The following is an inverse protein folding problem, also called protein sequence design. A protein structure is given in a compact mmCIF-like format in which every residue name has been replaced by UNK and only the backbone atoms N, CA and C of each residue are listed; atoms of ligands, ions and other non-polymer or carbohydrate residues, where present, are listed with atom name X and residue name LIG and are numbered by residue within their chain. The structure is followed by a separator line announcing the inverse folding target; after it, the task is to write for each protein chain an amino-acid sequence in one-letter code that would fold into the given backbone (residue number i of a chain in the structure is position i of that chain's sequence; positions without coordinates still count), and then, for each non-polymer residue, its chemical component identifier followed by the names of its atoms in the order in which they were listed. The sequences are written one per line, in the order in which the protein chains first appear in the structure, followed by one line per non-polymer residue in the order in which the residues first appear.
data_IF_609003775643
#
_entry.id   IF_609003775643
#
_cell.length_a   1.000
_cell.length_b   1.000
_cell.length_c   1.000
_cell.angle_alpha   90.00
_cell.angle_beta   90.00
_cell.angle_gamma   90.00
#
_symmetry.space_group_name_H-M   'P 1'
#
loop_
_entity.id
_entity.type
_entity.pdbx_description
1 polymer ?
#
# COMPACT_ATOMS: atom_id res chain seq x y z
N UNK A 1 -0.33 2.91 1.81
CA UNK A 1 -1.46 2.84 2.49
C UNK A 1 -0.96 3.34 4.12
N UNK A 2 -2.35 3.53 4.48
CA UNK A 2 -2.60 4.45 6.03
C UNK A 2 -1.78 3.47 7.10
N UNK A 3 -1.32 3.96 7.64
CA UNK A 3 -0.11 3.20 8.89
C UNK A 3 -0.97 2.81 10.24
N UNK A 4 -2.14 3.22 10.23
CA UNK A 4 -3.23 3.11 11.56
C UNK A 4 -2.87 1.44 11.44
N UNK A 5 -3.08 0.56 10.51
CA UNK A 5 -3.65 -0.81 10.57
C UNK A 5 -1.99 -1.60 11.38
N UNK A 6 -1.01 -1.26 10.26
CA UNK A 6 0.33 -1.66 10.81
C UNK A 6 0.82 -1.64 12.01
N UNK A 7 0.50 -0.48 12.65
CA UNK A 7 0.88 0.13 13.90
C UNK A 7 -0.07 -0.89 15.00
N UNK A 8 -1.57 -0.79 14.84
CA UNK A 8 -2.01 -1.31 15.55
C UNK A 8 -1.91 -2.86 15.70
N UNK A 9 -1.80 -3.98 14.68
CA UNK A 9 -1.44 -5.28 14.51
C UNK A 9 -0.08 -5.40 15.35
N UNK A 10 1.07 -4.54 14.66
CA UNK A 10 2.36 -4.84 15.30
C UNK A 10 2.55 -4.62 17.15
N UNK A 11 1.34 -4.07 17.63
CA UNK A 11 1.31 -3.34 18.80
C UNK A 11 0.43 -4.94 19.44
N UNK A 12 -0.29 -5.39 18.97
CA UNK A 12 -1.62 -6.11 19.10
C UNK A 12 -0.78 -7.50 18.88
N UNK A 13 -0.43 -7.76 17.92
CA UNK A 13 -0.46 -9.12 17.07
C UNK A 13 -1.89 -9.63 16.70
N UNK A 14 -2.53 -8.24 16.49
CA UNK A 14 -4.06 -8.48 15.69
C UNK A 14 -3.54 -9.68 14.00
N UNK A 15 -4.46 -9.93 13.76
CA UNK A 15 -4.49 -9.88 11.90
C UNK A 15 -5.16 -8.81 11.72
N UNK A 16 -5.14 -8.44 10.20
CA UNK A 16 -5.04 -7.45 9.48
C UNK A 16 -6.17 -8.46 8.21
N UNK A 17 -7.63 -8.26 8.27
CA UNK A 17 -8.07 -8.73 7.13
C UNK A 17 -8.63 -7.78 5.94
N UNK A 18 -7.83 -7.39 4.99
CA UNK A 18 -8.21 -6.49 3.76
C UNK A 18 -10.00 -7.23 2.96
N UNK A 19 -10.69 -6.46 3.44
CA UNK A 19 -11.92 -7.04 2.67
C UNK A 19 -12.55 -5.46 1.71
N UNK A 20 -13.50 -5.79 0.84
CA UNK A 20 -13.95 -4.99 -0.40
C UNK A 20 -14.79 -5.36 0.02
N UNK A 21 -16.12 -4.45 -0.62
CA UNK A 21 -17.40 -4.46 -1.04
C UNK A 21 -17.63 -3.85 -2.30
N UNK A 22 -18.07 -4.47 -3.45
CA UNK A 22 -18.71 -4.23 -4.91
C UNK A 22 -20.13 -4.45 -4.29
N UNK A 23 -20.46 -2.81 -5.38
CA UNK A 23 -21.77 -3.19 -5.36
C UNK A 23 -22.32 -3.76 -6.89
N UNK A 24 -23.27 -4.45 -6.91
CA UNK A 24 -23.93 -5.19 -8.38
C UNK A 24 -24.83 -5.09 -8.97
N UNK A 25 -25.16 -5.27 -10.49
CA UNK A 25 -26.32 -4.58 -10.84
C UNK A 25 -27.69 -4.24 -10.42
N UNK A 26 -27.55 -5.21 -9.51
CA UNK A 26 -28.86 -5.84 -8.95
C UNK A 26 -29.42 -5.09 -7.06
N UNK A 27 -28.87 -3.75 -7.30
CA UNK A 27 -28.76 -2.94 -5.58
C UNK A 27 -28.25 -3.67 -4.54
N UNK A 28 -27.39 -5.12 -4.93
CA UNK A 28 -27.13 -6.13 -4.35
C UNK A 28 -25.54 -6.06 -3.98
N UNK A 29 -24.71 -6.54 -2.67
CA UNK A 29 -23.25 -6.31 -3.05
C UNK A 29 -22.51 -7.45 -3.08
N UNK A 30 -21.50 -7.60 -3.20
CA UNK A 30 -20.33 -8.72 -2.93
C UNK A 30 -19.34 -8.40 -2.22
N UNK A 31 -18.83 -9.23 -1.18
CA UNK A 31 -18.00 -8.96 -0.05
C UNK A 31 -16.40 -10.08 -0.96
N UNK A 32 -15.61 -9.21 -0.90
CA UNK A 32 -14.38 -9.59 -1.33
C UNK A 32 -13.65 -9.83 -0.08
N UNK A 33 -13.28 -10.83 0.10
CA UNK A 33 -12.29 -11.27 0.89
C UNK A 33 -10.93 -12.01 0.83
N UNK A 34 -10.05 -10.99 0.84
CA UNK A 34 -8.37 -11.32 0.76
C UNK A 34 -8.10 -12.22 1.96
N UNK A 35 -6.44 -12.80 1.51
CA UNK A 35 -5.83 -13.67 2.35
C UNK A 35 -5.41 -12.29 3.64
N UNK A 36 -5.10 -12.73 4.53
CA UNK A 36 -4.74 -12.22 6.21
C UNK A 36 -3.37 -11.36 5.46
N UNK A 37 -3.54 -10.84 6.42
CA UNK A 37 -2.11 -10.21 6.21
C UNK A 37 -1.31 -10.15 7.51
N UNK A 38 -0.72 -10.87 8.01
CA UNK A 38 -0.53 -11.23 9.06
C UNK A 38 1.40 -10.20 9.04
N UNK A 39 1.76 -9.35 10.27
CA UNK A 39 2.31 -8.98 10.26
C UNK A 39 3.86 -9.44 10.96
N UNK A 40 4.96 -9.46 10.86
CA UNK A 40 5.99 -9.77 11.32
C UNK A 40 6.85 -8.54 12.32
N UNK A 41 6.87 -8.91 13.58
CA UNK A 41 7.20 -7.90 14.67
C UNK A 41 8.79 -7.99 14.73
N UNK A 42 9.64 -7.41 13.64
CA UNK A 42 10.74 -7.65 13.49
C UNK A 42 11.42 -5.96 14.60
N UNK A 43 12.98 -6.31 14.58
CA UNK A 43 13.69 -5.21 15.13
C UNK A 43 12.84 -3.95 14.42
N UNK A 44 12.53 -3.62 13.59
CA UNK A 44 12.78 -2.38 12.47
C UNK A 44 11.11 -2.38 12.67
N UNK A 45 10.30 -1.35 13.29
CA UNK A 45 9.24 -1.20 13.34
C UNK A 45 8.88 -0.37 11.42
N UNK A 46 9.92 0.43 11.12
CA UNK A 46 9.43 0.87 9.90
C UNK A 46 9.57 0.04 8.66
N UNK A 47 10.70 -1.30 8.45
CA UNK A 47 10.56 -2.49 7.80
C UNK A 47 9.08 -2.90 7.94
N UNK A 48 8.61 -3.11 9.02
CA UNK A 48 7.13 -3.51 9.15
C UNK A 48 6.42 -3.18 8.28
N UNK A 49 6.27 -2.00 8.91
CA UNK A 49 5.18 -0.85 8.18
C UNK A 49 5.23 -0.80 6.63
N UNK A 50 6.40 -0.78 6.12
CA UNK A 50 6.86 -1.04 4.95
C UNK A 50 6.40 -2.16 4.25
N UNK A 51 6.83 -3.42 4.66
CA UNK A 51 6.00 -4.82 4.37
C UNK A 51 4.94 -4.55 4.06
N UNK A 52 4.01 -4.05 5.19
CA UNK A 52 2.68 -3.91 5.39
C UNK A 52 2.01 -2.96 4.25
N UNK A 53 2.94 -2.03 4.06
CA UNK A 53 1.99 -1.24 3.04
C UNK A 53 2.55 -1.61 1.24
N UNK A 54 3.28 -2.85 1.12
CA UNK A 54 3.68 -2.81 -0.14
C UNK A 54 2.42 -3.72 -0.78
N UNK A 55 2.62 -5.03 0.54
CA UNK A 55 1.52 -5.74 0.74
C UNK A 55 -0.13 -5.39 0.37
N UNK A 56 -0.08 -4.39 1.24
CA UNK A 56 -1.88 -3.61 1.17
C UNK A 56 -2.40 -2.78 -0.03
N UNK A 57 -0.84 -2.38 -0.90
CA UNK A 57 -1.42 -1.22 -2.26
C UNK A 57 -1.47 -2.45 -3.07
N UNK A 58 -0.48 -3.47 -3.20
CA UNK A 58 -0.65 -4.75 -4.47
C UNK A 58 -2.40 -5.38 -4.47
N UNK A 59 -2.82 -5.31 -2.91
CA UNK A 59 -4.02 -6.04 -2.92
C UNK A 59 -5.12 -4.81 -3.55
N UNK A 60 -5.23 -3.14 -3.16
CA UNK A 60 -5.71 -1.82 -3.83
C UNK A 60 -5.48 -2.32 -4.83
N UNK A 61 -4.23 -2.09 -6.07
CA UNK A 61 -4.29 -2.03 -7.17
C UNK A 61 -5.18 -3.33 -7.54
N UNK A 62 -4.84 -4.13 -7.44
CA UNK A 62 -5.77 -5.56 -8.21
C UNK A 62 -7.50 -5.21 -8.20
N UNK A 63 -7.66 -4.55 -7.07
CA UNK A 63 -9.25 -4.08 -6.74
C UNK A 63 -9.54 -3.30 -7.32
N UNK A 64 -8.76 -2.09 -7.63
CA UNK A 64 -9.15 -1.01 -8.35
C UNK A 64 -9.25 -1.34 -9.57
N UNK A 65 -8.08 -1.52 -10.38
CA UNK A 65 -8.01 -2.24 -11.75
C UNK A 65 -9.38 -3.15 -12.12
N UNK A 66 -9.74 -3.83 -11.32
CA UNK A 66 -10.98 -4.54 -11.15
C UNK A 66 -12.78 -4.28 -11.71
N UNK A 67 -12.64 -3.32 -10.51
CA UNK A 67 -13.92 -2.61 -10.56
C UNK A 67 -13.24 -0.85 -10.74
N UNK A 68 -13.10 -0.53 -11.65
CA UNK A 68 -12.46 0.89 -12.13
C UNK A 68 -13.83 2.15 -11.12
N UNK A 69 -14.40 1.76 -12.52
CA UNK A 69 -16.09 3.18 -12.24
C UNK A 69 -16.48 2.91 -10.87
N UNK A 70 -16.11 2.04 -10.19
CA UNK A 70 -16.40 1.91 -8.56
C UNK A 70 -15.69 2.69 -7.38
N UNK A 71 -14.34 2.51 -7.96
CA UNK A 71 -13.63 3.66 -7.41
C UNK A 71 -13.70 5.27 -6.85
N UNK A 72 -13.70 5.96 -6.12
CA UNK A 72 -13.94 7.49 -5.52
C UNK A 72 -12.35 8.20 -6.59
N UNK A 73 -12.76 8.49 -7.59
CA UNK A 73 -11.44 8.83 -8.17
C UNK A 73 -11.80 10.59 -8.08
N UNK A 74 -12.50 11.03 -7.27
CA UNK A 74 -12.78 12.39 -6.94
C UNK A 74 -11.53 13.21 -5.81
N UNK A 75 -11.10 12.10 -5.07
CA UNK A 75 -10.24 12.36 -4.09
C UNK A 75 -8.29 12.82 -5.17
N UNK A 76 -7.49 13.58 -4.99
CA UNK A 76 -6.20 13.95 -5.46
C UNK A 76 -5.76 12.96 -4.59
N UNK A 77 -5.49 11.78 -4.82
CA UNK A 77 -4.31 10.90 -4.10
C UNK A 77 -2.97 11.22 -4.26
N UNK A 78 -2.87 12.34 -5.31
CA UNK A 78 -1.31 12.15 -5.38
C UNK A 78 -0.56 13.58 -5.32
N UNK A 79 -2.04 14.64 -4.93
CA UNK A 79 -1.49 15.72 -4.41
C UNK A 79 -0.37 16.47 -3.90
N UNK A 80 -0.11 15.16 -2.83
CA UNK A 80 0.81 15.49 -1.98
C UNK A 80 2.49 15.44 -2.84
N UNK A 81 3.13 15.75 -3.36
CA UNK A 81 4.03 15.54 -4.35
C UNK A 81 5.57 15.55 -3.08
N UNK A 82 5.42 15.49 -2.09
CA UNK A 82 6.73 15.52 -1.07
C UNK A 82 7.15 14.32 -0.99
N UNK A 83 6.74 13.23 -1.15
CA UNK A 83 7.24 11.57 -1.28
C UNK A 83 7.69 11.33 -2.49
N UNK A 84 7.23 11.96 -3.73
CA UNK A 84 7.68 11.70 -5.24
C UNK A 84 9.13 12.82 -5.21
N UNK A 85 9.59 13.93 -4.92
CA UNK A 85 10.62 15.04 -4.67
C UNK A 85 11.27 14.24 -3.65
N UNK A 86 11.17 13.59 -2.30
CA UNK A 86 12.21 12.62 -2.01
C UNK A 86 12.90 11.26 -2.87
N UNK A 87 11.92 10.74 -3.52
CA UNK A 87 12.11 9.30 -4.94
C UNK A 87 12.78 9.54 -5.44
N UNK A 88 12.27 10.70 -6.49
CA UNK A 88 13.13 11.36 -7.53
C UNK A 88 15.10 11.87 -7.01
N UNK A 89 15.24 12.53 -5.62
CA UNK A 89 16.62 12.63 -5.22
C UNK A 89 17.01 11.58 -4.95
N UNK A 90 16.77 10.54 -4.28
CA UNK A 90 17.20 8.97 -4.03
C UNK A 90 17.17 8.47 -5.39
N UNK A 91 16.80 8.53 -6.29
CA UNK A 91 16.87 7.72 -7.48
C UNK A 91 18.15 8.38 -8.33
N UNK A 92 18.46 9.67 -8.58
CA UNK A 92 19.22 10.11 -8.99
C UNK A 92 20.38 9.99 -8.15
N UNK A 93 20.36 9.98 -6.89
CA UNK A 93 21.68 9.63 -6.52
C UNK A 93 21.93 8.22 -6.14
N UNK A 94 21.33 7.21 -6.24
CA UNK A 94 21.65 5.89 -6.79
C UNK A 94 21.95 5.50 -8.51
N UNK A 95 21.32 6.35 -9.36
CA UNK A 95 22.01 6.50 -10.40
C UNK A 95 23.33 6.70 -10.91
N UNK A 96 23.38 7.77 -10.15
CA UNK A 96 24.99 8.62 -10.34
C UNK A 96 26.50 7.77 -9.09
N UNK A 97 25.74 6.53 -8.85
CA UNK A 97 26.18 5.67 -7.73
C UNK A 97 26.82 4.87 -8.51
N UNK A 98 25.79 4.42 -9.25
CA UNK A 98 26.56 3.41 -10.18
C UNK A 98 27.27 3.75 -11.51
N UNK A 99 27.32 4.96 -11.75
CA UNK A 99 28.38 5.73 -13.01
C UNK A 99 29.67 5.70 -12.13
N UNK A 100 29.70 6.10 -10.89
CA UNK A 100 30.97 5.99 -10.45
C UNK A 100 32.01 5.21 -10.30
N UNK A 101 31.23 4.00 -9.91
CA UNK A 101 31.55 2.21 -9.29
C UNK A 101 31.80 2.10 -10.55
N UNK A 102 31.90 1.95 -11.95
CA UNK A 102 32.16 1.30 -12.93
C UNK A 102 33.69 2.02 -13.87
N UNK A 103 33.82 2.85 -12.96
CA UNK A 103 35.25 3.22 -13.37
C UNK A 103 36.45 3.10 -12.36
#
# INVERSE_FOLDING_TARGET
APRGPAALARNTGATILPNFLVRNGDDTYTMIMQKPIILDKTKSKEADIKNYTVRFLSIYEKIIRQYPEQWLWMYDRWKDRRHVAAYLKEAGAAAGASENAAE
#
